data_IF_398715069974
#
_entry.id   IF_398715069974
#
_cell.length_a   1.000
_cell.length_b   1.000
_cell.length_c   1.000
_cell.angle_alpha   90.00
_cell.angle_beta   90.00
_cell.angle_gamma   90.00
#
_symmetry.space_group_name_H-M   'P 1'
#
loop_
_entity.id
_entity.type
_entity.pdbx_description
1 polymer ?
#
# COMPACT_ATOMS: atom_id res chain seq x y z
N UNK A 1 7.78 -9.66 -21.85
CA UNK A 1 7.25 -9.53 -20.34
C UNK A 1 6.75 -8.07 -19.93
N UNK A 2 7.29 -7.32 -20.10
CA UNK A 2 6.56 -6.51 -20.14
C UNK A 2 7.56 -4.97 -20.39
N UNK A 3 6.42 -3.92 -20.60
CA UNK A 3 6.55 -2.58 -21.53
C UNK A 3 6.34 -1.39 -20.99
N UNK A 4 7.05 -0.70 -21.36
CA UNK A 4 7.00 0.82 -21.08
C UNK A 4 5.78 1.78 -22.06
N UNK A 5 5.12 2.88 -21.62
CA UNK A 5 4.54 3.53 -22.56
C UNK A 5 4.56 4.70 -21.80
N UNK A 6 4.55 6.02 -22.50
CA UNK A 6 4.18 7.27 -22.46
C UNK A 6 3.38 8.05 -21.45
N UNK A 7 2.16 6.74 -21.70
CA UNK A 7 0.77 7.54 -21.09
C UNK A 7 1.08 6.96 -19.52
N UNK A 8 2.23 6.32 -19.10
CA UNK A 8 2.20 5.75 -17.50
C UNK A 8 3.88 6.00 -17.42
N UNK A 9 4.77 7.01 -17.22
CA UNK A 9 5.92 7.35 -17.31
C UNK A 9 6.06 6.48 -15.91
N UNK A 10 7.25 5.86 -15.99
CA UNK A 10 7.62 5.42 -15.07
C UNK A 10 7.13 3.57 -14.36
N UNK A 11 6.02 3.47 -15.16
CA UNK A 11 5.00 2.13 -14.46
C UNK A 11 5.16 1.18 -15.95
N UNK A 12 5.44 0.52 -15.47
CA UNK A 12 5.25 -1.31 -16.58
C UNK A 12 4.27 -1.79 -16.66
N UNK A 13 4.09 -1.89 -17.97
CA UNK A 13 2.38 -2.64 -18.27
C UNK A 13 3.19 -4.22 -18.15
N UNK A 14 2.39 -4.98 -17.31
CA UNK A 14 3.12 -6.44 -17.81
C UNK A 14 2.23 -7.41 -18.52
N UNK A 15 2.76 -7.89 -19.53
CA UNK A 15 1.98 -8.64 -20.47
C UNK A 15 2.06 -9.69 -20.18
N UNK A 16 1.41 -10.98 -20.62
CA UNK A 16 1.27 -12.41 -20.09
C UNK A 16 2.42 -13.36 -19.91
N UNK A 17 3.43 -12.95 -20.32
CA UNK A 17 4.26 -13.74 -19.92
C UNK A 17 4.95 -13.10 -18.70
N UNK A 18 4.97 -11.84 -18.30
CA UNK A 18 5.14 -10.80 -17.58
C UNK A 18 4.80 -10.85 -15.90
N UNK A 19 2.87 -11.71 -16.39
CA UNK A 19 2.24 -11.58 -15.22
C UNK A 19 2.63 -13.34 -15.09
N UNK A 20 2.61 -14.21 -15.47
CA UNK A 20 3.40 -15.62 -15.24
C UNK A 20 4.38 -15.74 -14.50
N UNK A 21 5.01 -14.88 -14.03
CA UNK A 21 6.68 -14.35 -13.75
C UNK A 21 5.82 -13.49 -11.99
N UNK A 22 5.35 -12.75 -12.03
CA UNK A 22 4.96 -12.06 -11.08
C UNK A 22 4.34 -12.90 -9.94
N UNK A 23 3.04 -13.57 -10.49
CA UNK A 23 2.39 -13.88 -10.04
C UNK A 23 2.97 -15.36 -9.32
N UNK A 24 3.57 -15.98 -10.06
CA UNK A 24 5.06 -17.29 -9.55
C UNK A 24 5.35 -16.62 -8.26
N UNK A 25 6.29 -15.34 -8.41
CA UNK A 25 7.18 -14.57 -7.08
C UNK A 25 5.92 -14.79 -6.11
N UNK A 26 4.90 -13.92 -6.23
CA UNK A 26 3.52 -13.72 -5.34
C UNK A 26 3.42 -14.57 -4.52
N UNK A 27 2.69 -15.73 -5.31
CA UNK A 27 2.56 -16.83 -4.90
C UNK A 27 3.75 -17.76 -3.63
N UNK A 28 4.64 -17.86 -4.00
CA UNK A 28 6.17 -18.18 -3.26
C UNK A 28 6.20 -17.49 -2.01
N UNK A 29 6.25 -15.82 -2.26
CA UNK A 29 5.97 -14.85 -1.19
C UNK A 29 4.98 -14.82 0.11
N UNK A 30 3.44 -15.49 -0.17
CA UNK A 30 2.50 -15.95 0.07
C UNK A 30 2.42 -17.22 0.93
N UNK A 31 3.21 -18.38 0.38
CA UNK A 31 3.47 -19.45 1.19
C UNK A 31 4.87 -19.44 2.11
N UNK A 32 5.19 -18.54 1.81
CA UNK A 32 6.52 -18.22 2.77
C UNK A 32 5.76 -17.45 4.28
N UNK A 33 5.25 -16.52 3.88
CA UNK A 33 4.44 -15.78 5.24
C UNK A 33 3.38 -16.65 5.73
N UNK A 34 2.66 -17.44 5.03
CA UNK A 34 1.40 -18.30 5.53
C UNK A 34 2.16 -19.56 6.82
N UNK A 35 3.40 -19.81 5.85
CA UNK A 35 4.14 -20.75 7.12
C UNK A 35 4.34 -20.25 8.38
N UNK A 36 4.63 -18.67 8.39
CA UNK A 36 5.10 -17.97 9.71
C UNK A 36 3.78 -17.42 10.42
N UNK A 37 2.48 -17.83 9.81
CA UNK A 37 1.25 -17.30 10.44
C UNK A 37 1.41 -15.85 10.20
N UNK A 38 2.01 -15.07 9.42
CA UNK A 38 1.09 -13.60 9.08
C UNK A 38 -0.13 -14.25 8.19
N UNK A 39 -0.81 -12.86 8.07
CA UNK A 39 -1.96 -12.78 7.45
C UNK A 39 -1.86 -11.57 6.32
N UNK A 40 -2.88 -11.56 5.59
CA UNK A 40 -2.70 -10.34 4.02
C UNK A 40 -3.72 -9.32 4.61
N UNK A 41 -3.63 -8.43 4.21
CA UNK A 41 -4.53 -7.24 4.09
C UNK A 41 -4.05 -6.46 3.12
N UNK A 42 -5.21 -5.46 2.63
CA UNK A 42 -5.53 -5.04 1.36
C UNK A 42 -5.32 -3.40 1.81
N UNK A 43 -5.11 -2.53 1.65
CA UNK A 43 -5.40 -1.28 2.08
C UNK A 43 -5.92 -0.03 1.20
N UNK A 44 -7.05 1.50 0.82
CA UNK A 44 -6.91 1.67 0.13
C UNK A 44 -5.45 2.31 -0.65
N UNK A 45 -5.38 2.72 -1.49
CA UNK A 45 -4.06 3.22 -2.56
C UNK A 45 -4.78 5.07 -2.31
N UNK A 46 -5.66 5.65 -2.29
CA UNK A 46 -6.14 7.06 -2.25
C UNK A 46 -6.46 7.20 -0.78
N UNK A 47 -5.76 7.76 -0.06
CA UNK A 47 -6.35 8.61 1.62
C UNK A 47 -6.30 9.55 1.45
N UNK A 48 -7.19 10.14 2.66
CA UNK A 48 -7.54 11.93 2.98
C UNK A 48 -6.31 12.15 3.24
N UNK A 49 -6.15 13.70 3.15
CA UNK A 49 -4.80 14.52 3.94
C UNK A 49 -4.56 14.66 4.93
N UNK A 50 -5.72 14.17 6.09
CA UNK A 50 -5.73 14.37 7.33
C UNK A 50 -4.85 12.99 8.04
N UNK A 51 -4.84 12.00 7.02
CA UNK A 51 -3.92 10.81 7.65
C UNK A 51 -2.21 11.15 7.69
N UNK A 52 -1.90 11.60 6.16
CA UNK A 52 -0.83 12.24 5.83
C UNK A 52 -0.44 13.19 6.68
N UNK A 53 -0.86 14.16 7.07
CA UNK A 53 -0.56 14.98 8.06
C UNK A 53 -0.07 14.70 9.48
N UNK A 54 -0.80 13.70 10.31
CA UNK A 54 -0.89 12.83 11.49
C UNK A 54 0.41 12.21 11.17
N UNK A 55 0.44 11.34 10.14
CA UNK A 55 1.77 10.75 10.68
C UNK A 55 3.51 11.36 9.54
N UNK A 56 2.83 12.45 9.52
CA UNK A 56 3.90 13.41 9.00
C UNK A 56 4.42 13.05 7.36
N UNK A 57 3.83 12.63 6.93
CA UNK A 57 4.09 12.61 5.49
C UNK A 57 3.97 13.72 4.70
N UNK A 58 2.60 14.44 5.29
CA UNK A 58 2.50 15.52 4.46
C UNK A 58 3.48 16.40 4.42
N UNK A 59 3.92 16.71 5.77
CA UNK A 59 5.02 18.27 5.30
C UNK A 59 6.34 17.43 5.41
N UNK A 60 6.69 16.69 5.17
CA UNK A 60 7.98 15.91 4.98
C UNK A 60 8.39 15.66 3.37
N UNK A 61 7.19 15.15 2.55
CA UNK A 61 7.38 14.34 1.63
C UNK A 61 6.51 15.03 0.19
N UNK A 62 5.46 15.96 0.76
CA UNK A 62 4.31 16.48 -0.21
C UNK A 62 4.68 16.51 -1.43
N UNK A 63 6.03 17.12 -1.60
CA UNK A 63 6.55 17.45 -3.05
C UNK A 63 6.84 16.24 -3.58
N UNK A 64 7.00 14.95 -3.42
CA UNK A 64 7.03 13.49 -3.55
C UNK A 64 5.98 12.86 -3.80
N UNK A 65 4.83 13.54 -3.04
CA UNK A 65 3.32 12.74 -3.24
C UNK A 65 2.30 12.98 -4.21
N UNK A 66 1.96 12.10 -5.11
CA UNK A 66 0.85 12.24 -5.97
C UNK A 66 -1.10 12.98 -5.00
N UNK A 67 -1.36 13.75 -5.49
CA UNK A 67 -2.08 14.55 -4.98
C UNK A 67 -3.98 14.91 -5.74
N UNK A 68 -4.44 14.72 -4.85
CA UNK A 68 -5.78 15.03 -6.27
C UNK A 68 -7.13 15.59 -4.80
N UNK A 69 -7.73 16.70 -5.91
CA UNK A 69 -8.78 17.03 -4.90
C UNK A 69 -10.37 16.32 -5.07
N UNK A 70 -11.03 16.10 -4.03
CA UNK A 70 -12.28 15.03 -4.60
C UNK A 70 -13.25 15.48 -3.70
N UNK A 71 -14.11 16.06 -4.29
CA UNK A 71 -15.43 16.93 -3.34
C UNK A 71 -15.01 17.79 -2.14
N UNK A 72 -13.69 18.86 -2.84
CA UNK A 72 -13.24 20.05 -2.00
C UNK A 72 -12.06 19.52 -0.94
N UNK A 73 -12.30 18.18 -0.85
CA UNK A 73 -10.99 17.54 0.32
C UNK A 73 -9.69 17.25 -0.49
N UNK A 74 -8.37 17.51 -0.18
CA UNK A 74 -7.38 16.83 -0.46
C UNK A 74 -7.09 15.34 0.14
N UNK A 75 -6.34 14.58 -1.20
CA UNK A 75 -6.62 13.46 -0.92
C UNK A 75 -5.14 13.24 -1.75
N UNK A 76 -4.30 12.15 -0.86
CA UNK A 76 -2.79 11.93 -1.54
C UNK A 76 -2.92 10.35 -1.93
N UNK A 77 -1.82 10.15 -3.06
CA UNK A 77 -1.68 8.09 -3.89
C UNK A 77 -0.64 8.04 -2.61
N UNK A 78 -1.20 6.79 -1.59
CA UNK A 78 0.02 6.34 -0.55
C UNK A 78 1.70 6.52 -0.73
N UNK A 79 1.82 7.11 -0.07
CA UNK A 79 3.33 7.52 -0.18
C UNK A 79 4.06 5.77 0.37
N UNK A 80 3.42 5.56 1.43
CA UNK A 80 3.98 4.06 1.94
C UNK A 80 2.62 3.53 2.69
N UNK A 81 2.77 2.47 2.56
CA UNK A 81 1.60 1.17 3.46
C UNK A 81 1.77 1.27 4.94
N UNK A 82 2.43 1.86 5.85
CA UNK A 82 2.66 2.13 6.97
C UNK A 82 1.38 2.61 7.58
N UNK A 83 0.57 3.82 7.47
CA UNK A 83 0.04 4.14 8.34
C UNK A 83 -2.07 3.48 7.89
N UNK A 84 -1.45 2.95 6.19
CA UNK A 84 -3.19 2.30 6.62
C UNK A 84 -3.34 0.91 7.19
N UNK A 85 -2.31 0.13 7.23
CA UNK A 85 -2.11 -1.00 8.72
C UNK A 85 -2.24 -0.13 9.85
N UNK A 86 -1.51 0.56 10.71
CA UNK A 86 -2.05 1.53 11.71
C UNK A 86 -3.71 1.35 11.70
N UNK A 87 -4.28 1.81 10.84
CA UNK A 87 -5.85 2.47 10.82
C UNK A 87 -6.73 1.04 10.64
N UNK A 88 -6.10 -0.33 9.73
CA UNK A 88 -6.29 -1.29 10.36
C UNK A 88 -6.04 -1.95 11.85
N UNK A 89 -5.25 -1.69 12.41
CA UNK A 89 -5.04 -1.79 13.89
C UNK A 89 -5.91 -1.61 14.77
N UNK A 90 -5.66 -0.32 14.23
CA UNK A 90 -7.48 0.38 15.22
C UNK A 90 -8.99 0.21 14.92
N UNK A 91 -9.12 -0.79 13.77
CA UNK A 91 -10.15 -0.99 13.86
C UNK A 91 -11.31 -1.81 14.91
N UNK A 92 -10.27 -2.66 16.00
CA UNK A 92 -10.46 -3.26 16.61
C UNK A 92 -9.78 -2.79 18.19
N UNK A 93 -10.29 -2.95 19.51
CA UNK A 93 -9.28 -2.95 20.07
C UNK A 93 -8.27 -4.38 20.82
N UNK A 94 -7.35 -4.10 21.07
CA UNK A 94 -6.39 -5.01 20.99
C UNK A 94 -6.01 -4.69 22.94
N UNK A 95 -5.07 -6.02 22.83
CA UNK A 95 -4.39 -6.32 24.41
C UNK A 95 -2.86 -6.96 24.37
N UNK A 96 -2.10 -6.71 24.70
CA UNK A 96 -1.27 -7.36 25.17
C UNK A 96 -0.88 -8.20 24.81
N UNK A 97 -2.06 -9.27 24.98
CA UNK A 97 -1.84 -10.73 24.67
C UNK A 97 -2.26 -11.39 23.22
N UNK A 98 -2.83 -10.34 22.82
CA UNK A 98 -2.60 -10.20 21.00
C UNK A 98 -1.66 -10.59 20.52
N UNK A 99 -0.45 -9.85 21.21
CA UNK A 99 0.75 -9.81 20.88
C UNK A 99 1.62 -11.22 20.24
N UNK A 100 2.31 -11.43 19.33
CA UNK A 100 2.73 -10.33 18.15
C UNK A 100 1.45 -10.44 17.01
N UNK A 101 1.47 -9.18 16.83
CA UNK A 101 0.36 -9.69 15.66
C UNK A 101 1.47 -9.53 14.05
N UNK A 102 1.10 -10.13 13.06
CA UNK A 102 1.47 -10.27 11.84
C UNK A 102 0.68 -10.78 10.95
#
# INVERSE_FOLDING_TARGET
>A
MFAFRDEAPGFPFYLPKGMVLKNTLIDYWRQVHKKWNYVEISTPQIMKRTLWETSGHWDHYKDNMYTTVIDGEDFAIKPMNCPGSILVYELEPHSYRDLPLR
#
